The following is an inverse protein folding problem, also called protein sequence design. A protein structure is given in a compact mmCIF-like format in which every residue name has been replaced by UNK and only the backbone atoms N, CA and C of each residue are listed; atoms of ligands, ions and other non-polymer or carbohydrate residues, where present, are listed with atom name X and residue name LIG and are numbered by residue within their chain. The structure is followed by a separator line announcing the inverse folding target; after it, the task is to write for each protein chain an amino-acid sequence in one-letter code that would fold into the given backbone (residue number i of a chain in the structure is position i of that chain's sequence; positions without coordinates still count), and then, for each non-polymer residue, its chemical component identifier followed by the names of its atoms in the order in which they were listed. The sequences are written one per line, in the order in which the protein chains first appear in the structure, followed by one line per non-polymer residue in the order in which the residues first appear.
data_IF_013233276276
#
_entry.id   IF_013233276276
#
_cell.length_a   1.000
_cell.length_b   1.000
_cell.length_c   1.000
_cell.angle_alpha   90.00
_cell.angle_beta   90.00
_cell.angle_gamma   90.00
#
_symmetry.space_group_name_H-M   'P 1'
#
loop_
_entity.id
_entity.type
_entity.pdbx_description
1 polymer ?
#
# COMPACT_ATOMS: atom_id res chain seq x y z
N UNK A 1 21.83 5.12 -0.10
CA UNK A 1 20.69 5.10 0.52
C UNK A 1 19.59 6.30 -0.15
N UNK A 2 18.87 6.14 -0.55
CA UNK A 2 17.62 7.23 -0.67
C UNK A 2 16.22 7.45 -0.06
N UNK A 3 15.72 8.69 0.74
CA UNK A 3 14.78 8.75 2.18
C UNK A 3 13.73 9.12 1.08
N UNK A 4 12.51 8.86 0.80
CA UNK A 4 11.21 9.16 0.49
C UNK A 4 10.01 9.94 1.47
N UNK A 5 10.42 10.58 1.58
CA UNK A 5 9.20 11.24 3.01
C UNK A 5 8.06 11.64 2.81
N UNK A 6 6.73 11.41 3.48
CA UNK A 6 5.68 11.99 2.90
C UNK A 6 5.44 13.32 4.11
N UNK A 7 4.84 14.17 3.22
CA UNK A 7 4.34 15.44 3.68
C UNK A 7 4.14 15.09 5.47
N UNK A 8 4.32 15.77 6.08
CA UNK A 8 4.42 15.87 7.65
C UNK A 8 2.81 16.32 8.19
N UNK A 9 2.66 17.91 7.85
CA UNK A 9 1.22 18.10 8.02
C UNK A 9 0.19 17.24 7.23
N UNK A 10 0.13 16.28 5.90
CA UNK A 10 -0.76 15.66 5.53
C UNK A 10 -0.52 14.13 5.91
N UNK A 11 0.79 13.72 6.60
CA UNK A 11 0.40 12.58 7.45
C UNK A 11 -0.22 12.74 8.77
N UNK A 12 0.04 13.66 9.46
CA UNK A 12 -0.60 14.05 10.37
C UNK A 12 -1.99 14.12 10.56
N UNK A 13 -2.73 14.91 9.43
CA UNK A 13 -4.60 14.67 9.19
C UNK A 13 -4.85 13.44 8.58
N UNK A 14 -4.16 13.06 7.63
CA UNK A 14 -5.03 11.64 7.19
C UNK A 14 -4.95 10.36 7.43
N UNK A 15 -3.61 10.50 8.14
CA UNK A 15 -3.20 9.18 9.50
C UNK A 15 -3.16 9.29 10.43
N UNK A 16 -2.55 10.17 11.31
CA UNK A 16 -2.80 10.00 12.45
C UNK A 16 -3.70 10.61 12.87
N UNK A 17 -4.52 11.32 12.89
CA UNK A 17 -5.28 12.13 13.62
C UNK A 17 -6.39 10.97 12.75
N UNK A 18 -6.75 10.77 11.90
CA UNK A 18 -7.38 9.37 11.51
C UNK A 18 -7.05 8.66 12.68
N UNK A 19 -6.07 7.58 12.51
CA UNK A 19 -5.91 6.55 13.64
C UNK A 19 -6.43 6.96 14.78
N UNK A 20 -5.98 8.70 15.66
CA UNK A 20 -6.21 9.00 16.77
C UNK A 20 -7.55 8.75 16.98
N UNK A 21 -8.73 9.68 16.22
CA UNK A 21 -10.00 9.30 15.81
C UNK A 21 -10.44 7.74 16.15
N UNK A 22 -10.27 7.19 15.46
CA UNK A 22 -10.35 5.44 15.73
C UNK A 22 -9.89 5.06 16.90
N UNK A 23 -9.08 5.62 17.47
CA UNK A 23 -8.42 5.18 18.72
C UNK A 23 -9.70 5.27 20.15
N UNK A 24 -9.86 6.57 19.60
CA UNK A 24 -11.26 7.52 20.72
C UNK A 24 -12.36 6.76 20.29
N UNK A 25 -12.69 6.39 18.92
CA UNK A 25 -14.12 5.55 18.65
C UNK A 25 -14.04 4.39 19.84
N UNK A 26 -12.36 3.57 19.85
CA UNK A 26 -12.51 2.18 20.89
C UNK A 26 -12.75 2.50 22.35
N UNK A 27 -11.97 3.58 22.45
CA UNK A 27 -12.27 3.21 23.83
C UNK A 27 -13.85 3.72 24.58
N UNK A 28 -14.47 4.60 23.72
CA UNK A 28 -15.86 5.34 23.67
C UNK A 28 -16.63 3.69 23.65
N UNK A 29 -16.39 3.06 22.53
CA UNK A 29 -16.89 1.92 22.26
C UNK A 29 -16.98 0.51 23.19
N UNK A 30 -15.91 0.67 24.12
CA UNK A 30 -15.32 -0.34 25.17
C UNK A 30 -16.48 0.48 26.30
N UNK A 31 -15.95 1.25 26.50
CA UNK A 31 -16.58 2.22 28.01
C UNK A 31 -18.31 1.89 28.13
N UNK A 32 -19.04 2.12 26.70
CA UNK A 32 -20.08 2.04 26.65
C UNK A 32 -20.62 0.65 26.63
N UNK A 33 -20.04 -1.17 25.94
CA UNK A 33 -19.85 -2.04 26.29
C UNK A 33 -19.95 -2.62 27.78
N UNK A 34 -18.91 -2.15 28.84
CA UNK A 34 -19.12 -2.10 30.08
C UNK A 34 -19.98 -1.43 31.06
N UNK A 35 -21.03 -0.25 30.25
CA UNK A 35 -21.92 0.00 30.97
C UNK A 35 -21.37 1.10 31.58
N UNK A 36 -20.00 1.84 31.45
CA UNK A 36 -19.66 2.83 32.28
C UNK A 36 -20.28 3.98 31.66
N UNK A 37 -20.61 4.43 30.19
CA UNK A 37 -21.56 5.32 29.84
C UNK A 37 -22.73 4.75 28.86
N UNK A 38 -23.18 5.50 28.33
CA UNK A 38 -24.66 5.55 27.98
C UNK A 38 -24.67 5.83 26.62
N UNK A 39 -23.49 6.27 25.71
CA UNK A 39 -23.03 7.09 24.62
C UNK A 39 -24.11 6.08 23.28
N UNK A 40 -24.08 5.03 23.53
CA UNK A 40 -24.05 4.01 22.06
C UNK A 40 -24.52 2.60 22.73
N UNK A 41 -25.57 2.02 21.89
CA UNK A 41 -25.96 0.77 22.10
C UNK A 41 -24.53 -0.14 22.34
N UNK A 42 -24.54 -0.88 23.41
CA UNK A 42 -23.65 -2.28 23.32
C UNK A 42 -23.48 -2.81 22.03
N UNK A 43 -24.38 -3.39 21.54
CA UNK A 43 -24.29 -4.17 20.10
C UNK A 43 -23.76 -2.66 19.33
N UNK A 44 -24.40 -2.16 19.29
CA UNK A 44 -23.50 -1.23 17.59
C UNK A 44 -22.05 -0.73 18.19
N UNK A 45 -21.77 -0.87 20.01
CA UNK A 45 -20.05 -0.32 20.53
C UNK A 45 -19.22 -1.61 20.02
N UNK A 46 -19.72 -2.30 20.00
CA UNK A 46 -19.37 -3.70 19.04
C UNK A 46 -18.77 -3.99 17.99
N UNK A 47 -19.78 -3.31 16.92
CA UNK A 47 -19.72 -3.50 15.56
C UNK A 47 -18.33 -1.92 14.98
N UNK A 48 -18.33 -0.75 16.51
CA UNK A 48 -17.71 0.43 15.80
C UNK A 48 -16.30 -0.55 16.65
N UNK A 49 -15.74 -1.01 17.61
CA UNK A 49 -14.92 -1.31 18.27
C UNK A 49 -13.93 -2.06 17.20
N UNK A 50 -14.51 -3.49 16.44
CA UNK A 50 -14.01 -4.10 15.16
C UNK A 50 -13.55 -3.16 14.19
N UNK A 51 -14.51 -2.66 13.79
CA UNK A 51 -13.65 -1.29 12.39
C UNK A 51 -12.67 -0.20 12.86
N UNK A 52 -12.98 0.33 13.50
CA UNK A 52 -12.48 1.55 14.42
C UNK A 52 -10.99 0.74 15.18
N UNK A 53 -11.01 -0.75 15.65
CA UNK A 53 -9.85 -1.76 16.58
C UNK A 53 -9.14 -1.87 15.12
N UNK A 54 -9.51 -2.18 13.81
CA UNK A 54 -8.68 -2.54 12.67
C UNK A 54 -8.36 -1.60 12.30
N UNK A 55 -8.73 -0.68 12.26
CA UNK A 55 -8.51 0.48 11.66
C UNK A 55 -6.91 1.45 12.43
N UNK A 56 -7.34 1.32 13.60
CA UNK A 56 -5.63 1.56 14.66
C UNK A 56 -4.83 0.43 14.63
N UNK A 57 -5.07 -0.44 14.70
CA UNK A 57 -3.99 -1.22 14.61
C UNK A 57 -3.75 -0.92 13.46
N UNK A 58 -3.95 -0.91 11.94
CA UNK A 58 -3.01 -0.70 10.94
C UNK A 58 -2.49 0.36 10.91
N UNK A 59 -2.64 1.45 11.82
CA UNK A 59 -2.27 2.75 11.89
C UNK A 59 -0.90 2.53 12.77
N UNK A 60 -1.15 2.41 13.99
CA UNK A 60 0.03 2.60 14.90
C UNK A 60 0.82 1.08 14.97
N UNK A 61 0.27 -0.24 14.54
CA UNK A 61 0.49 -1.33 15.17
C UNK A 61 0.98 -1.53 14.23
N UNK A 62 0.01 -1.56 12.77
CA UNK A 62 0.86 -2.81 11.19
C UNK A 62 1.98 -1.68 10.53
N UNK A 63 2.29 -0.11 11.35
CA UNK A 63 2.64 0.98 10.23
C UNK A 63 2.01 1.02 8.68
N UNK A 64 0.80 0.30 8.56
CA UNK A 64 0.44 -0.01 7.39
C UNK A 64 0.56 1.50 6.08
N UNK A 65 0.46 3.07 6.75
CA UNK A 65 0.72 3.55 5.97
C UNK A 65 2.72 4.57 6.36
N UNK A 66 3.24 3.62 6.03
CA UNK A 66 4.75 4.71 6.34
C UNK A 66 4.69 6.06 6.29
N UNK A 67 5.24 6.98 7.17
CA UNK A 67 5.57 8.08 7.22
C UNK A 67 6.81 8.07 6.15
N UNK A 68 7.74 7.17 6.38
CA UNK A 68 9.07 7.12 5.27
C UNK A 68 9.72 6.26 4.57
N UNK A 69 9.81 5.75 3.52
CA UNK A 69 10.25 4.69 2.88
C UNK A 69 11.71 5.24 2.30
N UNK A 70 12.45 4.16 2.93
CA UNK A 70 13.98 4.51 2.65
C UNK A 70 14.76 3.23 2.02
N UNK A 71 15.22 3.82 0.90
CA UNK A 71 15.43 2.58 0.04
C UNK A 71 17.32 2.76 0.18
N UNK A 72 17.96 1.36 0.24
CA UNK A 72 19.22 1.41 0.23
C UNK A 72 19.91 0.08 -0.69
N UNK A 73 21.38 0.02 -0.65
CA UNK A 73 21.76 -0.60 -1.74
C UNK A 73 21.05 -2.15 -1.95
N UNK A 74 20.99 -2.77 -0.65
CA UNK A 74 20.53 -4.15 0.11
C UNK A 74 19.34 -4.34 0.80
N UNK A 75 18.66 -3.56 1.27
CA UNK A 75 17.26 -3.31 1.58
C UNK A 75 16.48 -2.36 1.91
N UNK A 76 15.30 -2.52 1.73
CA UNK A 76 14.01 -0.98 1.86
C UNK A 76 13.40 -1.47 3.16
N UNK A 77 13.22 -0.49 3.68
CA UNK A 77 12.88 0.09 4.88
C UNK A 77 11.00 0.70 4.98
N UNK A 78 10.66 0.47 5.74
CA UNK A 78 9.29 1.51 5.93
C UNK A 78 9.13 1.62 7.23
N UNK A 79 9.18 2.82 7.72
CA UNK A 79 9.11 3.77 8.89
C UNK A 79 7.95 4.77 9.17
N UNK A 80 7.52 4.51 10.40
CA UNK A 80 6.55 5.39 11.21
C UNK A 80 6.52 5.46 12.45
N UNK A 81 6.06 6.23 13.09
CA UNK A 81 6.17 6.27 14.96
C UNK A 81 7.30 5.58 15.25
N UNK A 82 8.16 5.77 15.19
CA UNK A 82 9.81 5.57 15.43
C UNK A 82 9.67 4.55 15.39
N UNK A 83 8.98 3.03 15.02
CA UNK A 83 9.37 1.93 14.42
C UNK A 83 9.62 1.87 12.98
N UNK A 84 10.64 1.18 12.01
CA UNK A 84 11.08 0.38 11.38
C UNK A 84 11.06 -0.70 10.98
N UNK A 85 10.21 -1.41 9.97
CA UNK A 85 10.26 -2.44 9.08
C UNK A 85 11.33 -2.56 7.90
N UNK A 86 12.58 -3.25 8.30
CA UNK A 86 13.45 -3.28 7.53
C UNK A 86 13.61 -5.05 6.63
N UNK A 87 13.88 -5.05 5.56
CA UNK A 87 13.87 -6.02 3.98
C UNK A 87 14.61 -6.24 3.77
N UNK A 88 15.72 -7.41 4.10
CA UNK A 88 17.01 -7.48 3.14
C UNK A 88 16.35 -7.77 1.57
N UNK A 89 16.48 -7.52 0.64
CA UNK A 89 16.45 -8.30 -0.68
C UNK A 89 17.00 -9.20 -0.75
N UNK A 90 17.73 -10.17 -0.29
CA UNK A 90 17.56 -11.49 -0.10
C UNK A 90 16.26 -11.81 0.69
N UNK A 91 15.67 -11.51 1.61
CA UNK A 91 14.81 -11.95 2.55
C UNK A 91 13.33 -12.05 1.86
N UNK A 92 13.10 -11.05 0.57
CA UNK A 92 12.06 -10.88 -0.65
C UNK A 92 12.03 -11.51 -0.92
N UNK A 93 10.95 -12.73 -0.29
CA UNK A 93 10.54 -13.73 -1.56
C UNK A 93 9.38 -13.65 -2.21
N UNK A 94 8.58 -12.67 -1.99
CA UNK A 94 7.40 -12.14 -2.88
C UNK A 94 7.19 -10.29 -2.65
N UNK A 95 6.91 -9.84 -3.72
CA UNK A 95 6.82 -8.28 -3.45
C UNK A 95 5.83 -8.16 -4.74
N UNK A 96 4.58 -7.97 -4.35
CA UNK A 96 3.06 -7.88 -4.56
C UNK A 96 3.03 -5.82 -4.59
N UNK A 97 2.64 -5.55 -6.12
CA UNK A 97 2.47 -3.71 -6.14
C UNK A 97 1.10 -3.69 -6.78
N UNK A 98 0.02 -2.84 -6.29
CA UNK A 98 -1.13 -3.04 -6.69
C UNK A 98 -1.54 -1.39 -6.44
N UNK A 99 -1.37 -0.64 -7.88
CA UNK A 99 -1.60 0.74 -8.07
C UNK A 99 -3.13 1.05 -7.57
N UNK A 100 -3.55 2.14 -7.17
CA UNK A 100 -5.05 2.03 -6.85
C UNK A 100 -4.93 3.47 -7.06
N UNK A 101 -5.54 3.94 -8.06
CA UNK A 101 -5.57 5.83 -8.67
C UNK A 101 -4.24 5.66 -9.60
N UNK A 102 -3.68 5.18 -10.04
CA UNK A 102 -2.53 5.02 -11.06
C UNK A 102 -1.06 5.43 -10.56
N UNK A 103 -0.73 6.38 -10.64
CA UNK A 103 0.77 6.46 -10.04
C UNK A 103 0.94 7.25 -8.34
N UNK A 104 -0.25 7.71 -7.98
CA UNK A 104 -0.71 8.80 -6.83
C UNK A 104 -0.62 7.82 -5.79
N UNK A 105 -0.74 6.66 -5.82
CA UNK A 105 -1.01 5.31 -4.43
C UNK A 105 -0.90 4.38 -4.83
N UNK A 106 -0.24 3.32 -4.15
CA UNK A 106 0.07 2.09 -4.44
C UNK A 106 0.25 1.22 -2.97
N UNK A 107 -0.29 -0.10 -3.14
CA UNK A 107 -0.15 -0.56 -2.33
C UNK A 107 0.82 -2.45 -2.54
N UNK A 108 1.86 -2.14 -1.86
CA UNK A 108 2.58 -2.52 -1.54
C UNK A 108 2.77 -4.16 -0.37
N UNK A 109 3.01 -5.71 -1.05
CA UNK A 109 2.62 -6.65 -0.02
C UNK A 109 3.90 -7.24 0.02
N UNK A 110 4.26 -7.19 0.73
CA UNK A 110 6.43 -8.26 1.18
C UNK A 110 6.22 -9.30 1.54
N UNK A 111 6.78 -10.77 1.67
CA UNK A 111 6.24 -11.73 2.00
C UNK A 111 4.88 -12.22 2.26
N UNK A 112 3.79 -11.82 1.11
CA UNK A 112 2.32 -11.94 1.50
C UNK A 112 2.01 -11.56 2.00
N UNK A 113 2.37 -10.31 3.01
CA UNK A 113 1.77 -9.66 4.40
C UNK A 113 1.67 -10.26 5.23
N UNK A 114 2.15 -9.89 6.74
CA UNK A 114 2.17 -10.33 7.85
C UNK A 114 0.86 -9.45 8.86
N UNK A 115 0.22 -9.65 9.80
CA UNK A 115 -0.61 -9.02 10.72
C UNK A 115 0.28 -7.85 11.46
N UNK A 116 1.29 -7.80 11.32
CA UNK A 116 1.82 -6.99 11.97
C UNK A 116 2.92 -5.96 11.21
N UNK A 117 3.51 -6.58 10.28
CA UNK A 117 4.56 -5.75 8.63
C UNK A 117 4.29 -6.22 7.65
N UNK A 118 4.79 -5.72 6.69
CA UNK A 118 4.56 -6.51 5.28
C UNK A 118 3.12 -6.12 4.17
N UNK A 119 2.18 -4.99 5.00
CA UNK A 119 1.80 -4.52 4.05
C UNK A 119 1.52 -3.19 4.07
N UNK A 120 1.58 -2.45 3.05
CA UNK A 120 2.12 -0.82 2.90
C UNK A 120 1.34 -0.04 1.90
N UNK A 121 0.66 1.17 2.77
CA UNK A 121 0.14 1.86 1.75
C UNK A 121 0.60 3.21 1.13
N UNK A 122 1.11 2.92 -0.12
CA UNK A 122 2.37 4.38 -0.20
C UNK A 122 1.42 5.55 -0.76
N UNK A 123 1.14 6.78 -0.16
CA UNK A 123 0.81 7.51 -1.05
C UNK A 123 1.69 8.75 -1.75
N UNK A 124 2.38 8.11 -2.50
CA UNK A 124 3.20 8.62 -3.58
C UNK A 124 3.15 9.68 -3.83
N UNK A 125 1.50 10.40 -4.01
CA UNK A 125 1.27 11.68 -4.12
C UNK A 125 1.73 13.15 -3.58
N UNK A 126 1.93 12.57 -1.98
CA UNK A 126 2.04 13.37 -0.88
C UNK A 126 3.78 13.38 -0.82
N UNK A 127 4.76 11.75 -0.91
CA UNK A 127 6.34 11.87 -1.04
C UNK A 127 6.85 12.91 -1.74
N UNK A 128 7.66 13.55 -1.30
CA UNK A 128 8.91 14.61 -1.92
C UNK A 128 8.97 13.99 -3.18
N UNK A 129 9.56 12.49 -3.45
CA UNK A 129 9.90 12.34 -5.23
C UNK A 129 9.08 10.83 -5.20
N UNK A 130 8.32 10.86 -4.99
CA UNK A 130 7.08 9.54 -5.38
C UNK A 130 6.95 8.98 -6.70
N UNK A 131 7.04 9.63 -7.91
CA UNK A 131 7.06 9.09 -8.80
C UNK A 131 8.50 8.49 -8.94
N UNK A 132 9.97 8.86 -8.59
CA UNK A 132 10.77 7.74 -8.39
C UNK A 132 10.56 6.82 -7.80
N UNK A 133 10.42 7.23 -6.15
CA UNK A 133 9.68 5.92 -5.61
C UNK A 133 8.73 4.56 -6.25
N UNK A 134 8.01 4.83 -7.10
CA UNK A 134 7.05 4.44 -7.69
C UNK A 134 7.39 3.43 -9.24
N UNK A 135 8.47 4.27 -9.54
CA UNK A 135 9.53 3.23 -10.39
C UNK A 135 10.46 2.46 -9.93
N UNK A 136 11.31 2.89 -8.94
CA UNK A 136 11.91 2.13 -8.20
C UNK A 136 11.36 0.99 -7.77
N UNK A 137 9.42 0.85 -7.34
CA UNK A 137 8.99 -0.30 -6.64
C UNK A 137 8.54 -1.56 -8.36
N UNK A 138 8.27 -0.37 -9.10
CA UNK A 138 7.58 -1.49 -10.53
C UNK A 138 8.46 -2.22 -10.90
N UNK A 139 10.05 -1.31 -11.22
CA UNK A 139 11.39 -2.01 -11.52
C UNK A 139 11.84 -3.03 -10.52
N UNK A 140 11.75 -3.35 -8.93
CA UNK A 140 11.65 -3.76 -8.12
C UNK A 140 10.91 -5.37 -8.02
N UNK A 141 9.71 -4.77 -8.34
CA UNK A 141 8.71 -6.05 -8.42
C UNK A 141 9.20 -6.93 -9.99
N UNK A 142 9.75 -5.98 -10.95
CA UNK A 142 9.79 -7.13 -11.95
C UNK A 142 10.98 -7.48 -12.24
N UNK A 143 12.11 -7.29 -11.48
CA UNK A 143 13.36 -8.15 -11.02
C UNK A 143 12.65 -9.27 -9.93
N UNK A 144 11.90 -9.53 -9.19
CA UNK A 144 11.53 -10.56 -8.44
C UNK A 144 10.43 -11.72 -9.21
N UNK A 145 9.70 -11.05 -9.95
CA UNK A 145 8.59 -11.64 -10.51
C UNK A 145 9.02 -11.45 -12.10
N UNK A 146 9.50 -11.96 -12.72
CA UNK A 146 9.69 -11.24 -14.35
C UNK A 146 8.83 -12.18 -15.26
N UNK A 147 7.56 -13.15 -14.09
CA UNK A 147 6.47 -13.89 -15.39
C UNK A 147 5.00 -13.16 -14.41
N UNK A 148 4.92 -11.90 -13.44
CA UNK A 148 4.00 -11.66 -13.28
C UNK A 148 3.12 -10.74 -14.73
N UNK A 149 1.77 -10.82 -14.25
CA UNK A 149 1.07 -10.67 -15.47
C UNK A 149 1.42 -8.85 -16.10
N UNK A 150 1.80 -8.38 -15.48
CA UNK A 150 2.51 -6.76 -15.53
C UNK A 150 3.87 -6.90 -15.84
N UNK A 151 4.45 -7.77 -16.00
CA UNK A 151 5.81 -8.15 -16.49
C UNK A 151 5.42 -8.37 -17.85
N UNK A 152 4.57 -9.21 -18.45
CA UNK A 152 3.42 -9.76 -19.56
C UNK A 152 3.53 -8.80 -20.31
N UNK A 153 2.80 -7.95 -19.70
CA UNK A 153 1.74 -6.78 -20.21
C UNK A 153 3.03 -5.24 -21.14
N UNK A 154 4.02 -4.90 -19.63
CA UNK A 154 4.92 -4.28 -19.87
C UNK A 154 5.82 -4.85 -21.25
N UNK A 155 6.41 -6.09 -21.53
CA UNK A 155 6.89 -6.61 -22.42
C UNK A 155 6.32 -6.67 -23.68
N UNK A 156 4.79 -6.74 -23.61
CA UNK A 156 4.18 -6.36 -24.75
C UNK A 156 3.92 -5.31 -24.94
N UNK A 157 3.88 -4.02 -24.57
CA UNK A 157 4.04 -2.49 -24.78
C UNK A 157 5.26 -2.32 -25.03
N UNK A 158 6.33 -2.83 -24.82
CA UNK A 158 7.29 -2.19 -24.89
C UNK A 158 7.78 -2.91 -26.40
N UNK A 159 7.48 -4.49 -26.85
CA UNK A 159 7.27 -5.27 -27.98
C UNK A 159 6.60 -4.59 -29.19
N UNK A 160 5.22 -3.85 -28.90
CA UNK A 160 4.81 -2.68 -29.51
C UNK A 160 5.27 -1.47 -30.43
N UNK A 161 6.34 -0.65 -29.02
CA UNK A 161 6.45 0.06 -29.34
C UNK A 161 8.65 0.10 -30.02
N UNK A 162 8.72 -0.95 -30.02
CA UNK A 162 9.68 -1.18 -30.74
C UNK A 162 9.47 -1.51 -32.23
N UNK A 163 8.51 -2.39 -32.37
CA UNK A 163 7.83 -2.91 -33.54
C UNK A 163 7.48 -1.68 -34.52
N UNK A 164 6.21 -0.82 -33.93
CA UNK A 164 5.58 0.30 -34.26
C UNK A 164 5.89 1.70 -34.53
N UNK A 165 7.62 1.96 -33.77
CA UNK A 165 7.28 3.62 -34.01
C UNK A 165 6.92 4.44 -32.84
N UNK A 166 7.19 5.43 -32.69
CA UNK A 166 6.29 6.44 -31.63
C UNK A 166 5.44 6.83 -32.08
N UNK A 167 4.07 6.43 -32.76
CA UNK A 167 2.81 6.93 -33.43
C UNK A 167 1.74 6.75 -32.53
N UNK A 168 1.45 7.76 -31.66
CA UNK A 168 0.25 7.99 -30.80
C UNK A 168 -0.61 6.50 -29.95
N UNK A 169 0.10 6.72 -28.97
CA UNK A 169 -0.92 6.59 -27.73
C UNK A 169 -2.26 5.84 -27.39
N UNK A 170 -2.78 4.85 -28.22
CA UNK A 170 -3.56 3.75 -28.11
C UNK A 170 -2.96 2.05 -28.13
N UNK A 171 -2.56 1.41 -27.26
CA UNK A 171 -3.04 0.00 -26.96
C UNK A 171 -3.93 -0.35 -27.27
N UNK A 172 -4.31 -1.03 -28.76
CA UNK A 172 -5.34 -1.85 -29.47
C UNK A 172 -5.81 -3.05 -27.80
N UNK A 173 -6.90 -2.89 -27.69
CA UNK A 173 -7.53 -3.99 -26.70
C UNK A 173 -8.04 -5.39 -27.19
N UNK A 174 -6.68 -6.07 -26.55
CA UNK A 174 -7.05 -7.69 -26.99
C UNK A 174 -8.17 -8.08 -27.29
N UNK A 175 -9.15 -8.24 -28.36
CA UNK A 175 -10.46 -9.13 -28.34
C UNK A 175 -10.48 -10.51 -28.14
N UNK A 176 -10.99 -10.53 -27.02
CA UNK A 176 -11.17 -12.06 -26.58
C UNK A 176 -12.21 -12.57 -27.91
N UNK A 177 -11.43 -14.37 -28.40
CA UNK A 177 -12.11 -14.90 -28.67
C UNK A 177 -13.49 -15.74 -28.11
N UNK A 178 -14.73 -15.38 -28.15
CA UNK A 178 -15.92 -16.09 -28.04
C UNK A 178 -14.83 -17.85 -28.22
N UNK A 179 -14.94 -18.15 -27.73
CA UNK A 179 -14.99 -19.85 -27.89
C UNK A 179 -16.29 -20.43 -28.38
N UNK A 180 -16.13 -20.91 -28.99
CA UNK A 180 -17.26 -21.36 -29.64
C UNK A 180 -17.75 -22.65 -29.09
N UNK A 181 -18.62 -23.13 -28.01
CA UNK A 181 -19.40 -24.45 -27.68
C UNK A 181 -20.23 -25.08 -28.39
N UNK A 182 -19.54 -25.99 -29.25
CA UNK A 182 -20.47 -26.96 -30.30
C UNK A 182 -21.03 -28.01 -29.41
#
# INVERSE_FOLDING_TARGET
MKRYRYDQAKFNVSVTATGAFCLALCVISILSIIGVISLIPAALGVLILIVAGYQTWNTFVAIANPQDVIVDDDSISFCAFGRTDRYAFEDIKSFNVREVGGDAKVYVRVNGGGLLRGRYWLQLLYMNDGKELFQWIEDFEYKLDPNSLKARARRSSEEYRTVHGDSNGKVPARKKKKTKRG
#
